data_IF_081812229739
#
_entry.id   IF_081812229739
#
_cell.length_a   1.000
_cell.length_b   1.000
_cell.length_c   1.000
_cell.angle_alpha   90.00
_cell.angle_beta   90.00
_cell.angle_gamma   90.00
#
_symmetry.space_group_name_H-M   'P 1'
#
loop_
_entity.id
_entity.type
_entity.pdbx_description
1 polymer ?
#
# COMPACT_ATOMS: atom_id res chain seq x y z
N UNK A 1 28.48 -24.76 -6.03
CA UNK A 1 27.09 -24.37 -5.70
C UNK A 1 27.39 -22.99 -5.43
N UNK A 2 26.55 -22.21 -6.43
CA UNK A 2 26.51 -20.62 -7.02
C UNK A 2 25.10 -20.05 -8.49
N UNK A 3 23.87 -20.83 -7.37
CA UNK A 3 22.90 -20.17 -8.20
C UNK A 3 22.05 -19.42 -7.29
N UNK A 4 22.38 -18.48 -6.42
CA UNK A 4 21.45 -17.27 -5.93
C UNK A 4 21.52 -16.00 -6.24
N UNK A 5 22.36 -15.57 -7.25
CA UNK A 5 22.10 -14.17 -7.68
C UNK A 5 21.57 -13.97 -8.80
N UNK A 6 20.59 -12.91 -9.18
CA UNK A 6 19.65 -12.82 -10.33
C UNK A 6 20.49 -12.20 -11.13
N UNK A 7 20.48 -12.49 -12.30
CA UNK A 7 20.87 -11.49 -13.34
C UNK A 7 21.00 -10.17 -13.80
N UNK A 8 22.24 -9.51 -12.83
CA UNK A 8 22.10 -8.53 -12.70
C UNK A 8 22.32 -7.42 -13.82
N UNK A 9 20.69 -6.69 -14.61
CA UNK A 9 20.36 -5.77 -15.90
C UNK A 9 20.76 -4.49 -15.63
N UNK A 10 21.50 -4.27 -16.53
CA UNK A 10 21.79 -2.99 -16.43
C UNK A 10 21.05 -2.01 -17.13
N UNK A 11 20.00 -1.28 -16.20
CA UNK A 11 19.14 -0.55 -16.56
C UNK A 11 19.70 0.89 -16.89
N UNK A 12 20.22 1.17 -18.67
CA UNK A 12 20.47 2.32 -19.18
C UNK A 12 19.32 3.35 -19.06
N UNK A 13 19.29 4.19 -17.79
CA UNK A 13 19.04 5.83 -17.25
C UNK A 13 18.86 6.43 -18.69
N UNK A 14 17.85 7.13 -19.14
CA UNK A 14 17.95 7.73 -20.61
C UNK A 14 18.93 9.10 -19.47
N UNK A 15 19.20 9.84 -20.43
CA UNK A 15 20.27 11.32 -19.30
C UNK A 15 19.16 12.25 -19.25
N UNK A 16 17.80 12.06 -19.55
CA UNK A 16 16.26 12.33 -18.92
C UNK A 16 15.40 11.40 -19.12
N UNK A 17 15.08 10.89 -17.53
CA UNK A 17 14.30 9.69 -17.19
C UNK A 17 13.15 10.66 -17.24
N UNK A 18 12.35 11.61 -16.93
CA UNK A 18 11.69 11.91 -16.45
C UNK A 18 10.70 12.84 -17.95
N UNK A 19 11.96 13.16 -19.19
CA UNK A 19 11.23 13.75 -20.65
C UNK A 19 10.89 15.29 -19.88
N UNK A 20 11.65 15.56 -19.14
CA UNK A 20 10.86 17.10 -18.60
C UNK A 20 12.42 18.38 -19.29
N UNK A 21 13.31 17.96 -20.47
CA UNK A 21 13.75 18.62 -21.30
C UNK A 21 13.38 19.47 -21.95
N UNK A 22 12.20 18.65 -22.56
CA UNK A 22 11.81 19.61 -23.94
C UNK A 22 10.72 20.64 -23.31
N UNK A 23 10.01 20.41 -21.74
CA UNK A 23 8.68 21.63 -21.55
C UNK A 23 9.40 22.41 -20.86
N UNK A 24 10.84 22.37 -20.33
CA UNK A 24 11.48 23.36 -19.02
C UNK A 24 12.53 24.15 -20.16
N UNK A 25 12.17 24.08 -21.66
CA UNK A 25 13.39 24.81 -22.35
C UNK A 25 12.43 26.10 -23.76
N UNK A 26 13.33 27.07 -22.66
CA UNK A 26 12.46 28.55 -22.91
C UNK A 26 12.67 28.55 -24.30
N UNK A 27 13.93 27.89 -25.33
CA UNK A 27 14.39 28.66 -26.13
C UNK A 27 13.81 27.93 -27.20
N UNK A 28 12.88 27.59 -27.69
CA UNK A 28 12.05 26.34 -28.73
C UNK A 28 11.19 27.39 -29.48
N UNK A 29 10.82 27.01 -30.36
CA UNK A 29 10.22 27.89 -31.98
C UNK A 29 8.84 28.05 -31.33
N UNK A 30 8.39 26.87 -30.40
CA UNK A 30 6.88 27.31 -30.60
C UNK A 30 6.82 27.79 -29.33
N UNK A 31 7.62 28.01 -28.24
CA UNK A 31 7.50 28.92 -27.32
C UNK A 31 8.04 30.27 -27.91
N UNK A 32 8.95 30.78 -28.19
CA UNK A 32 9.07 32.33 -28.83
C UNK A 32 8.03 32.82 -29.35
N UNK A 33 7.50 31.68 -30.42
CA UNK A 33 6.38 32.02 -31.14
C UNK A 33 5.11 32.55 -30.16
N UNK A 34 4.46 31.86 -29.28
CA UNK A 34 3.39 32.04 -28.49
C UNK A 34 3.76 33.08 -27.66
N UNK A 35 5.37 33.51 -27.05
CA UNK A 35 5.71 34.73 -25.95
C UNK A 35 5.32 35.96 -27.24
N UNK A 36 5.54 35.85 -28.49
CA UNK A 36 5.47 37.10 -29.44
C UNK A 36 4.09 37.59 -29.62
N UNK A 37 2.83 36.62 -29.57
CA UNK A 37 2.04 36.59 -29.59
C UNK A 37 1.09 37.32 -28.32
N UNK A 38 1.85 37.18 -27.32
CA UNK A 38 1.33 38.45 -25.96
C UNK A 38 1.74 37.10 -25.01
N UNK A 39 1.59 35.74 -25.31
CA UNK A 39 1.78 34.87 -23.93
C UNK A 39 2.53 34.83 -22.95
N UNK A 40 2.64 34.66 -22.30
CA UNK A 40 3.38 34.29 -21.05
C UNK A 40 3.23 32.77 -19.85
N UNK A 41 4.84 32.62 -20.02
CA UNK A 41 5.28 31.20 -18.67
C UNK A 41 3.97 31.31 -18.04
N UNK A 42 3.18 29.96 -17.47
CA UNK A 42 2.38 30.16 -16.75
C UNK A 42 0.80 30.86 -16.90
N UNK A 43 0.72 31.35 -17.76
CA UNK A 43 -0.64 31.91 -17.93
C UNK A 43 -1.64 30.62 -18.79
N UNK A 44 -2.97 30.15 -18.86
CA UNK A 44 -3.93 29.62 -19.90
C UNK A 44 -4.14 30.42 -21.14
N UNK A 45 -4.53 29.79 -21.91
CA UNK A 45 -4.26 30.09 -23.42
C UNK A 45 -6.20 30.84 -23.30
N UNK A 46 -6.66 32.21 -24.36
CA UNK A 46 -7.42 32.61 -23.99
C UNK A 46 -7.68 33.85 -23.68
N UNK A 47 -9.05 34.25 -24.30
CA UNK A 47 -8.69 36.13 -24.24
C UNK A 47 -9.18 36.33 -22.60
N UNK A 48 -9.12 35.14 -21.72
CA UNK A 48 -9.63 35.77 -20.07
C UNK A 48 -8.57 34.97 -19.45
N UNK A 49 -7.32 33.97 -20.38
CA UNK A 49 -6.10 33.28 -19.72
C UNK A 49 -7.17 31.55 -18.92
N UNK A 50 -8.14 31.51 -19.49
CA UNK A 50 -9.21 30.76 -18.67
C UNK A 50 -8.66 29.16 -19.29
N UNK A 51 -7.75 28.82 -20.20
CA UNK A 51 -7.14 28.10 -20.70
C UNK A 51 -6.53 27.41 -19.14
N UNK A 52 -6.44 25.97 -19.68
CA UNK A 52 -5.62 25.28 -18.29
C UNK A 52 -3.90 25.24 -18.86
N UNK A 53 -3.31 25.66 -17.64
CA UNK A 53 -1.59 25.49 -17.88
C UNK A 53 -1.01 24.54 -18.32
N UNK A 54 -1.80 23.26 -17.73
CA UNK A 54 -1.06 21.92 -17.85
C UNK A 54 -1.12 21.38 -19.23
N UNK A 55 -0.63 20.31 -19.82
CA UNK A 55 -1.47 19.14 -21.32
C UNK A 55 -2.37 18.24 -20.12
N UNK A 56 -3.52 17.80 -21.01
CA UNK A 56 -4.06 16.47 -20.56
C UNK A 56 -3.07 15.51 -20.37
N UNK A 57 -3.36 14.42 -19.47
CA UNK A 57 -2.92 13.07 -18.69
C UNK A 57 -3.64 11.91 -19.24
N UNK A 58 -2.87 11.24 -19.92
CA UNK A 58 -3.74 9.64 -20.20
C UNK A 58 -3.19 8.88 -19.84
N UNK A 59 -4.18 7.87 -18.88
CA UNK A 59 -3.88 7.10 -18.03
C UNK A 59 -4.05 5.53 -19.30
N UNK A 60 -2.58 5.25 -19.01
CA UNK A 60 -2.28 4.10 -20.49
C UNK A 60 -2.94 2.96 -19.14
N UNK A 61 -4.07 1.83 -20.19
CA UNK A 61 -4.04 0.95 -19.52
C UNK A 61 -3.24 -0.39 -20.06
N UNK A 62 -2.26 -0.70 -19.00
CA UNK A 62 -1.43 -1.78 -19.51
C UNK A 62 -2.08 -3.20 -18.29
N UNK A 63 -3.08 -3.69 -18.25
CA UNK A 63 -3.88 -4.26 -17.74
C UNK A 63 -4.83 -5.11 -18.48
N UNK A 64 -5.30 -6.24 -18.35
CA UNK A 64 -6.19 -7.27 -19.58
C UNK A 64 -7.25 -7.23 -18.07
N UNK A 65 -7.57 -6.34 -16.70
CA UNK A 65 -8.79 -5.92 -16.65
C UNK A 65 -10.03 -5.25 -17.28
N UNK A 66 -11.14 -5.63 -16.51
CA UNK A 66 -12.13 -4.61 -17.14
C UNK A 66 -11.77 -3.29 -16.87
N UNK A 67 -12.77 -2.33 -17.62
CA UNK A 67 -12.87 -1.13 -17.29
C UNK A 67 -13.64 -0.61 -15.46
N UNK A 68 -13.61 0.13 -15.00
CA UNK A 68 -14.05 0.23 -13.99
C UNK A 68 -12.93 -1.03 -13.00
N UNK A 69 -12.47 -2.03 -13.11
CA UNK A 69 -12.28 -2.56 -11.91
C UNK A 69 -11.34 -2.00 -11.04
N UNK A 70 -11.63 -1.43 -9.86
CA UNK A 70 -10.40 -1.09 -8.70
C UNK A 70 -9.90 -2.47 -7.86
N UNK A 71 -8.13 -2.11 -7.70
CA UNK A 71 -7.95 -3.28 -7.11
C UNK A 71 -8.61 -3.34 -5.27
N UNK A 72 -9.29 -2.69 -5.26
CA UNK A 72 -10.23 -2.48 -4.09
C UNK A 72 -11.78 -3.45 -4.07
N UNK A 73 -11.96 -3.85 -5.40
CA UNK A 73 -13.25 -4.89 -5.70
C UNK A 73 -12.97 -5.73 -5.38
N UNK A 74 -11.73 -6.54 -5.15
CA UNK A 74 -11.67 -7.86 -4.85
C UNK A 74 -11.68 -8.47 -2.92
N UNK A 75 -11.89 -7.38 -2.81
CA UNK A 75 -12.12 -7.43 -0.90
C UNK A 75 -13.57 -7.56 -0.49
N UNK A 76 -14.57 -6.66 -1.66
CA UNK A 76 -15.74 -6.78 -1.21
C UNK A 76 -16.78 -7.91 -1.08
N UNK A 77 -15.99 -8.86 -2.29
CA UNK A 77 -16.63 -10.45 -1.91
C UNK A 77 -16.57 -11.14 -0.67
N UNK A 78 -15.43 -10.87 -0.15
CA UNK A 78 -15.22 -11.96 0.93
C UNK A 78 -15.86 -10.66 2.74
N UNK A 79 -15.99 -9.36 2.33
CA UNK A 79 -16.32 -8.45 3.72
C UNK A 79 -17.60 -9.49 4.03
N UNK A 80 -18.69 -9.69 3.55
CA UNK A 80 -19.91 -10.48 3.82
C UNK A 80 -19.93 -11.30 4.69
N UNK A 81 -18.74 -12.45 4.52
CA UNK A 81 -18.63 -13.57 5.11
C UNK A 81 -18.33 -13.22 6.81
N UNK A 82 -17.12 -12.42 6.58
CA UNK A 82 -16.42 -11.76 7.54
C UNK A 82 -17.42 -11.21 8.90
N UNK A 83 -18.48 -10.63 8.29
CA UNK A 83 -19.26 -9.81 9.16
C UNK A 83 -20.50 -10.67 9.35
N UNK A 84 -20.84 -11.76 8.81
CA UNK A 84 -21.60 -12.82 9.03
C UNK A 84 -20.85 -13.72 10.10
N UNK A 85 -19.55 -13.98 9.74
CA UNK A 85 -18.95 -14.72 11.08
C UNK A 85 -18.54 -13.82 12.44
N UNK A 86 -18.75 -12.95 12.23
CA UNK A 86 -18.31 -11.80 13.78
C UNK A 86 -20.05 -12.08 14.25
N UNK A 87 -21.47 -12.10 13.32
CA UNK A 87 -22.56 -11.76 14.37
C UNK A 87 -22.52 -13.32 14.66
N UNK A 88 -22.05 -14.11 14.35
CA UNK A 88 -22.50 -15.51 14.24
C UNK A 88 -21.38 -15.69 15.95
N UNK A 89 -20.31 -15.21 16.69
CA UNK A 89 -19.34 -15.72 16.85
C UNK A 89 -20.57 -14.43 18.50
N UNK A 90 -20.64 -13.40 18.06
CA UNK A 90 -21.50 -12.24 19.00
C UNK A 90 -22.76 -13.65 19.98
N UNK A 91 -23.03 -13.83 18.65
CA UNK A 91 -24.49 -15.11 19.28
C UNK A 91 -24.19 -15.66 19.88
N UNK A 92 -22.58 -16.52 19.48
CA UNK A 92 -22.46 -17.77 20.23
C UNK A 92 -22.01 -17.11 21.85
N UNK A 93 -20.84 -15.99 22.22
CA UNK A 93 -21.17 -15.20 23.18
C UNK A 93 -22.43 -14.43 24.05
N UNK A 94 -23.52 -14.32 23.44
CA UNK A 94 -24.51 -14.43 24.13
C UNK A 94 -25.65 -14.92 24.65
N UNK A 95 -25.64 -16.52 23.94
CA UNK A 95 -26.37 -17.30 24.41
C UNK A 95 -25.45 -18.64 25.11
N UNK A 96 -24.06 -18.32 25.24
CA UNK A 96 -22.62 -19.36 25.26
C UNK A 96 -22.50 -19.49 26.78
N UNK A 97 -23.18 -18.58 27.87
CA UNK A 97 -22.67 -18.15 29.22
C UNK A 97 -23.07 -19.72 30.03
N UNK A 98 -23.80 -20.50 29.55
CA UNK A 98 -24.15 -21.58 30.35
C UNK A 98 -22.51 -23.23 30.22
N UNK A 99 -22.10 -23.18 28.87
CA UNK A 99 -21.09 -24.19 28.53
C UNK A 99 -19.55 -23.50 28.41
N UNK A 100 -19.08 -24.02 29.82
CA UNK A 100 -17.50 -24.29 30.10
C UNK A 100 -16.78 -24.22 28.46
N UNK A 101 -16.19 -22.68 27.78
CA UNK A 101 -15.55 -23.04 26.66
C UNK A 101 -14.58 -23.16 27.01
N UNK A 102 -14.10 -25.04 26.68
CA UNK A 102 -13.26 -25.56 25.93
C UNK A 102 -13.14 -25.06 24.61
N UNK A 103 -11.53 -24.61 25.01
CA UNK A 103 -10.64 -23.98 23.39
C UNK A 103 -10.84 -25.63 23.06
N UNK A 104 -11.28 -25.25 21.62
CA UNK A 104 -11.13 -26.44 20.69
C UNK A 104 -9.79 -27.10 20.62
N UNK A 105 -9.25 -27.92 22.06
CA UNK A 105 -8.04 -28.64 21.64
C UNK A 105 -7.62 -29.31 20.12
N UNK A 106 -7.10 -28.72 19.28
CA UNK A 106 -6.79 -29.14 17.97
C UNK A 106 -7.47 -30.78 17.91
N UNK A 107 -8.53 -31.03 17.40
CA UNK A 107 -8.53 -32.07 17.71
C UNK A 107 -7.82 -33.34 15.95
N UNK A 108 -7.11 -34.32 16.65
CA UNK A 108 -6.35 -34.92 15.62
C UNK A 108 -6.93 -36.20 15.45
N UNK A 109 -7.49 -36.06 14.05
CA UNK A 109 -8.04 -37.22 13.80
C UNK A 109 -7.15 -38.79 13.73
N UNK A 110 -6.18 -38.14 13.04
CA UNK A 110 -4.98 -39.17 13.24
C UNK A 110 -4.40 -39.89 15.14
N UNK A 111 -4.41 -39.40 15.99
CA UNK A 111 -4.36 -39.33 17.17
C UNK A 111 -5.18 -40.49 17.93
N UNK A 112 -6.65 -39.90 17.64
CA UNK A 112 -7.54 -40.82 18.04
C UNK A 112 -8.04 -41.61 17.74
N UNK A 113 -7.66 -42.32 15.72
CA UNK A 113 -8.08 -43.53 15.78
C UNK A 113 -6.50 -44.21 15.82
N UNK A 114 -5.58 -43.82 16.56
CA UNK A 114 -4.40 -45.23 16.71
C UNK A 114 -5.41 -45.19 18.60
N UNK A 115 -5.65 -44.63 18.83
CA UNK A 115 -5.84 -44.95 20.30
C UNK A 115 -7.36 -45.75 20.54
N UNK A 116 -8.32 -45.34 19.42
CA UNK A 116 -9.28 -46.28 19.60
C UNK A 116 -9.29 -47.37 18.83
N UNK A 117 -9.98 -48.62 20.08
CA UNK A 117 -9.56 -50.07 19.47
C UNK A 117 -10.54 -50.65 18.95
N UNK A 118 -12.08 -49.59 18.61
CA UNK A 118 -12.96 -50.31 18.02
C UNK A 118 -13.15 -49.65 16.47
N UNK A 119 -12.04 -48.88 15.94
CA UNK A 119 -11.79 -48.56 14.34
C UNK A 119 -10.88 -48.96 14.11
N UNK A 120 -10.74 -49.88 12.64
CA UNK A 120 -9.33 -49.87 11.86
C UNK A 120 -8.32 -48.65 11.68
N UNK A 121 -7.17 -48.30 11.98
CA UNK A 121 -6.79 -47.49 11.29
C UNK A 121 -6.32 -47.32 10.16
N UNK A 122 -6.84 -47.02 9.59
CA UNK A 122 -6.47 -46.46 7.97
C UNK A 122 -5.58 -45.10 7.73
N UNK A 123 -4.57 -45.23 7.90
CA UNK A 123 -3.37 -44.25 7.92
C UNK A 123 -3.51 -43.34 7.06
N UNK A 124 -3.53 -43.97 5.98
CA UNK A 124 -3.78 -42.43 4.51
C UNK A 124 -4.52 -41.83 4.72
N UNK A 125 -6.00 -42.06 4.59
CA UNK A 125 -7.60 -41.54 5.00
C UNK A 125 -7.54 -40.95 6.10
N UNK A 126 -7.06 -41.08 7.17
CA UNK A 126 -7.04 -40.55 8.45
C UNK A 126 -6.12 -39.45 8.19
N UNK A 127 -4.92 -38.88 8.07
CA UNK A 127 -3.78 -37.77 7.65
C UNK A 127 -4.75 -37.06 6.44
N UNK A 128 -5.39 -37.75 5.55
CA UNK A 128 -6.03 -36.85 4.55
C UNK A 128 -7.02 -36.40 4.47
N UNK A 129 -7.47 -36.27 6.01
CA UNK A 129 -8.80 -35.78 6.22
C UNK A 129 -8.42 -34.90 7.98
N UNK A 130 -7.18 -35.19 8.55
CA UNK A 130 -6.53 -34.56 9.60
C UNK A 130 -6.22 -33.35 8.71
N UNK A 131 -6.54 -31.86 9.41
CA UNK A 131 -6.39 -30.46 9.04
C UNK A 131 -5.44 -29.84 10.16
N UNK A 132 -4.89 -31.03 11.50
CA UNK A 132 -4.27 -30.33 12.41
C UNK A 132 -3.11 -30.00 12.09
N UNK A 133 -2.50 -30.66 10.87
CA UNK A 133 -0.81 -30.86 10.88
C UNK A 133 -0.78 -29.67 9.39
N UNK A 134 -1.73 -28.80 8.97
CA UNK A 134 -1.56 -27.74 8.40
C UNK A 134 -0.81 -26.45 8.29
N UNK A 135 -0.78 -25.82 7.67
CA UNK A 135 0.17 -24.53 8.28
C UNK A 135 -1.62 -23.43 7.85
N UNK A 136 -1.30 -22.27 8.90
CA UNK A 136 -1.98 -21.30 8.88
C UNK A 136 -2.49 -20.59 7.64
N UNK A 137 -1.25 -20.57 7.41
CA UNK A 137 -1.16 -20.08 5.72
C UNK A 137 -1.98 -20.75 4.40
N UNK A 138 -1.92 -21.97 4.45
CA UNK A 138 -2.41 -23.07 3.68
C UNK A 138 -3.86 -23.17 3.68
N UNK A 139 -4.56 -22.65 5.32
CA UNK A 139 -5.61 -23.10 5.30
C UNK A 139 -6.11 -21.66 4.66
N UNK A 140 -5.81 -20.35 5.16
CA UNK A 140 -6.32 -19.14 4.89
C UNK A 140 -6.28 -18.76 3.31
N UNK A 141 -5.57 -20.09 2.69
CA UNK A 141 -5.38 -20.11 0.95
C UNK A 141 -7.01 -20.77 0.49
N UNK A 142 -7.50 -21.58 1.31
CA UNK A 142 -8.31 -22.38 1.33
C UNK A 142 -9.82 -21.93 1.59
N UNK A 143 -10.11 -20.99 2.94
CA UNK A 143 -10.67 -20.21 3.15
C UNK A 143 -10.70 -18.57 2.68
N UNK A 144 -10.46 -18.46 1.76
CA UNK A 144 -10.26 -17.05 1.65
C UNK A 144 -9.58 -15.84 2.34
N UNK A 145 -9.29 -16.08 3.52
CA UNK A 145 -9.05 -15.88 4.79
C UNK A 145 -7.46 -14.58 5.11
N UNK A 146 -7.44 -13.71 3.84
CA UNK A 146 -6.20 -12.92 3.85
C UNK A 146 -5.65 -12.68 5.31
N UNK A 147 -4.09 -13.02 5.21
CA UNK A 147 -3.82 -12.43 6.41
C UNK A 147 -3.73 -11.05 6.53
N UNK A 148 -4.45 -10.14 7.89
CA UNK A 148 -4.62 -8.57 7.51
C UNK A 148 -3.45 -8.04 7.68
N UNK A 149 -3.23 -7.72 6.29
CA UNK A 149 -2.38 -6.81 5.83
C UNK A 149 -2.47 -5.85 7.45
N UNK A 150 -1.59 -5.99 8.08
CA UNK A 150 -1.85 -4.83 9.51
C UNK A 150 -2.14 -3.11 8.89
N UNK A 151 -3.78 -2.36 9.76
CA UNK A 151 -4.35 -1.66 9.62
C UNK A 151 -3.46 -0.48 9.48
N UNK A 152 -3.47 0.25 8.23
CA UNK A 152 -2.88 1.82 8.23
C UNK A 152 -2.15 2.43 9.44
N UNK A 153 -1.17 2.71 9.53
CA UNK A 153 -0.22 3.70 11.38
C UNK A 153 -0.71 4.77 10.39
N UNK A 154 -2.92 5.11 10.53
CA UNK A 154 -2.58 6.61 10.66
C UNK A 154 -3.53 7.26 11.82
N UNK A 155 -3.53 6.91 13.00
CA UNK A 155 -3.81 7.33 14.15
C UNK A 155 -3.37 7.08 15.33
N UNK A 156 -1.59 7.78 15.63
CA UNK A 156 -1.00 7.80 16.16
C UNK A 156 -0.71 9.57 16.57
N UNK A 157 -1.29 10.45 15.97
CA UNK A 157 -1.66 11.79 16.40
C UNK A 157 -2.25 12.68 17.42
N UNK A 158 -1.78 12.78 18.54
CA UNK A 158 -1.86 13.41 19.88
C UNK A 158 -1.27 12.85 20.79
N UNK A 159 0.27 13.35 21.36
CA UNK A 159 0.68 13.47 22.83
C UNK A 159 1.28 14.09 22.39
N UNK A 160 1.45 15.37 23.13
CA UNK A 160 2.83 16.53 23.20
C UNK A 160 4.10 16.31 23.76
N UNK A 161 4.72 17.04 23.23
CA UNK A 161 6.06 17.02 23.38
C UNK A 161 6.68 18.32 22.97
N UNK A 162 6.26 19.32 24.38
CA UNK A 162 7.15 20.68 24.92
C UNK A 162 8.37 20.45 25.16
N UNK A 163 9.27 21.34 23.98
CA UNK A 163 10.43 22.00 24.31
C UNK A 163 11.81 21.18 24.66
N UNK A 164 12.79 21.63 23.50
CA UNK A 164 14.07 22.01 23.56
C UNK A 164 14.81 22.51 22.65
N UNK A 165 15.66 23.96 23.10
CA UNK A 165 15.75 24.90 22.16
C UNK A 165 17.08 24.51 20.91
N UNK A 166 17.05 24.69 19.82
CA UNK A 166 18.49 24.98 19.23
C UNK A 166 19.02 24.69 17.35
N UNK A 167 19.59 25.75 17.12
CA UNK A 167 19.88 27.17 16.73
C UNK A 167 19.36 28.01 15.51
N UNK A 168 18.85 28.86 14.93
CA UNK A 168 18.49 29.41 13.98
C UNK A 168 19.77 30.01 13.24
N UNK A 169 20.44 29.76 11.97
CA UNK A 169 21.59 30.35 11.23
C UNK A 169 20.98 31.58 10.41
N UNK A 170 21.22 32.77 11.09
CA UNK A 170 21.01 33.92 10.67
C UNK A 170 22.08 34.56 10.14
N UNK A 171 21.52 34.86 8.71
CA UNK A 171 22.72 35.90 7.91
C UNK A 171 23.56 37.37 8.75
N UNK A 172 24.88 37.37 8.34
CA UNK A 172 25.15 38.72 8.64
C UNK A 172 24.36 39.92 7.60
N UNK A 173 23.27 41.17 8.41
CA UNK A 173 23.64 42.17 7.58
C UNK A 173 24.92 43.36 7.78
N UNK A 174 24.97 43.83 6.64
CA UNK A 174 25.68 45.00 6.78
C UNK A 174 25.57 46.05 7.46
N UNK A 175 26.74 46.46 8.16
CA UNK A 175 27.42 47.68 8.81
C UNK A 175 28.54 48.21 8.13
N UNK A 176 28.00 49.56 7.67
CA UNK A 176 28.82 50.70 7.21
C UNK A 176 29.94 51.26 8.40
N UNK A 177 31.30 51.03 8.52
CA UNK A 177 32.52 51.70 9.18
C UNK A 177 32.59 53.34 8.44
N UNK A 178 32.02 53.92 8.90
CA UNK A 178 32.62 55.66 8.14
C UNK A 178 33.01 56.06 9.72
N UNK A 179 34.76 55.97 9.25
CA UNK A 179 35.83 56.71 10.14
C UNK A 179 36.96 57.81 9.46
N UNK A 180 36.71 58.89 8.97
CA UNK A 180 37.43 59.94 8.96
C UNK A 180 38.44 60.70 10.01
N UNK A 181 39.05 61.34 9.52
CA UNK A 181 40.40 62.14 10.47
C UNK A 181 41.57 61.29 11.22
N UNK A 182 42.89 61.44 10.33
CA UNK A 182 43.79 61.67 10.68
C UNK A 182 44.59 61.56 9.18
#
# INVERSE_FOLDING_TARGET
MSMLAEPKRKLKWSVDPRNSAWSKDESKFGQKMLERMGWSKGKGLGRAQQGSTDHIKVKVKNNHQGFGTTASSEDKWIAHQDDFNELLAQLNNHHGQNNSAEEPKGFSLEEKSKTGKKRVHYMKFTKGKDLSSRSKTDLNCIFGKRGGSSKDPEKAGRKSRRGSNGPQLESPALAEINHSAA
#
